data_IF_037560933654
#
_entry.id   IF_037560933654
#
_cell.length_a   1.000
_cell.length_b   1.000
_cell.length_c   1.000
_cell.angle_alpha   90.00
_cell.angle_beta   90.00
_cell.angle_gamma   90.00
#
_symmetry.space_group_name_H-M   'P 1'
#
loop_
_entity.id
_entity.type
_entity.pdbx_description
1 polymer ?
#
# COMPACT_ATOMS: atom_id res chain seq x y z
N UNK A 1 -2.72 29.38 -21.23
CA UNK A 1 -2.98 27.67 -20.09
C UNK A 1 -4.00 28.27 -18.96
N UNK A 2 -4.14 29.55 -18.23
CA UNK A 2 -5.20 29.83 -17.23
C UNK A 2 -6.73 30.29 -18.00
N UNK A 3 -7.24 30.12 -19.64
CA UNK A 3 -8.08 30.03 -19.80
C UNK A 3 -8.41 28.77 -20.16
N UNK A 4 -8.12 28.23 -20.61
CA UNK A 4 -8.31 26.26 -20.22
C UNK A 4 -8.77 26.09 -18.87
N UNK A 5 -7.75 26.39 -17.94
CA UNK A 5 -8.19 25.94 -16.38
C UNK A 5 -9.52 26.38 -15.75
N UNK A 6 -9.42 28.15 -16.17
CA UNK A 6 -11.37 28.58 -15.42
C UNK A 6 -12.28 28.24 -17.13
N UNK A 7 -12.52 27.84 -18.21
CA UNK A 7 -13.32 27.84 -18.49
C UNK A 7 -13.48 26.29 -18.91
N UNK A 8 -12.86 25.68 -18.54
CA UNK A 8 -12.99 24.07 -18.96
C UNK A 8 -12.17 23.10 -17.91
N UNK A 9 -11.03 23.05 -17.40
CA UNK A 9 -10.63 22.41 -16.03
C UNK A 9 -11.93 22.44 -14.93
N UNK A 10 -11.99 24.10 -14.67
CA UNK A 10 -12.76 24.24 -13.06
C UNK A 10 -13.77 23.96 -13.54
N UNK A 11 -14.87 24.09 -14.90
CA UNK A 11 -16.08 23.70 -14.70
C UNK A 11 -16.06 22.22 -14.92
N UNK A 12 -15.45 21.52 -15.43
CA UNK A 12 -15.64 20.30 -15.74
C UNK A 12 -15.47 19.59 -14.06
N UNK A 13 -14.81 19.83 -13.63
CA UNK A 13 -14.29 19.57 -11.85
C UNK A 13 -15.54 19.79 -11.23
N UNK A 14 -15.93 21.09 -11.21
CA UNK A 14 -17.60 21.54 -10.58
C UNK A 14 -18.45 20.45 -10.68
N UNK A 15 -18.34 19.98 -12.25
CA UNK A 15 -19.67 19.07 -12.75
C UNK A 15 -18.78 17.82 -11.80
N UNK A 16 -18.05 17.31 -12.12
CA UNK A 16 -17.60 15.92 -10.92
C UNK A 16 -18.21 15.77 -9.67
N UNK A 17 -18.05 17.05 -8.94
CA UNK A 17 -17.68 17.35 -7.37
C UNK A 17 -19.55 17.85 -7.06
N UNK A 18 -20.43 18.11 -8.20
CA UNK A 18 -21.79 18.46 -7.58
C UNK A 18 -22.97 17.64 -8.16
N UNK A 19 -22.38 16.94 -9.31
CA UNK A 19 -23.23 15.70 -9.87
C UNK A 19 -23.38 14.49 -9.41
N UNK A 20 -22.10 13.71 -8.64
CA UNK A 20 -22.11 12.31 -8.44
C UNK A 20 -21.89 12.28 -7.07
N UNK A 21 -22.78 13.28 -6.00
CA UNK A 21 -22.64 13.39 -4.96
C UNK A 21 -21.68 13.74 -3.66
N UNK A 22 -21.36 13.03 -2.66
CA UNK A 22 -19.89 13.06 -1.97
C UNK A 22 -18.92 12.61 -2.60
N UNK A 23 -17.80 13.03 -3.09
CA UNK A 23 -16.51 12.36 -3.66
C UNK A 23 -15.76 12.30 -2.46
N UNK A 24 -15.62 11.21 -2.09
CA UNK A 24 -13.76 10.77 -1.12
C UNK A 24 -13.06 11.22 -1.86
N UNK A 25 -12.61 11.22 -3.07
CA UNK A 25 -11.25 11.33 -3.67
C UNK A 25 -11.04 12.03 -4.90
N UNK A 26 -10.41 12.60 -5.08
CA UNK A 26 -9.30 13.25 -6.54
C UNK A 26 -8.40 12.98 -6.69
N UNK A 27 -7.62 12.16 -7.63
CA UNK A 27 -6.66 11.78 -7.95
C UNK A 27 -6.10 12.39 -9.50
N UNK A 28 -5.72 14.02 -9.32
CA UNK A 28 -5.13 14.85 -10.58
C UNK A 28 -3.98 13.95 -10.87
N UNK A 29 -3.46 13.65 -12.13
CA UNK A 29 -2.29 13.60 -13.05
C UNK A 29 -1.29 14.39 -13.65
N UNK A 30 -0.40 14.18 -13.60
CA UNK A 30 0.51 15.26 -14.48
C UNK A 30 0.69 16.81 -13.65
N UNK A 31 0.45 16.84 -12.88
CA UNK A 31 0.41 18.31 -12.15
C UNK A 31 -0.07 19.70 -13.01
N UNK A 32 -0.25 21.28 -12.19
CA UNK A 32 -0.61 22.23 -12.80
C UNK A 32 0.95 22.44 -12.98
N UNK A 33 0.95 23.79 -14.26
CA UNK A 33 2.38 24.33 -14.55
C UNK A 33 2.91 25.68 -13.56
N UNK A 34 1.96 25.95 -12.61
CA UNK A 34 2.60 26.21 -11.38
C UNK A 34 1.74 26.24 -9.92
N UNK A 35 2.37 26.02 -8.57
CA UNK A 35 2.03 25.99 -7.79
C UNK A 35 0.44 26.68 -6.99
N UNK A 36 0.41 28.17 -7.70
CA UNK A 36 -0.85 28.99 -7.32
C UNK A 36 -1.97 28.68 -8.44
N UNK A 37 -1.73 27.56 -9.34
CA UNK A 37 -3.14 26.75 -10.25
C UNK A 37 -3.67 25.54 -9.63
N UNK A 38 -2.70 24.93 -8.43
CA UNK A 38 -2.40 24.00 -8.04
C UNK A 38 -3.64 24.28 -6.50
N UNK A 39 -2.97 25.31 -5.88
CA UNK A 39 -3.72 25.98 -4.72
C UNK A 39 -5.28 26.40 -5.27
N UNK A 40 -5.45 27.08 -6.13
CA UNK A 40 -6.80 27.23 -6.72
C UNK A 40 -7.71 26.46 -7.55
N UNK A 41 -7.18 24.96 -7.83
CA UNK A 41 -7.85 23.76 -8.24
C UNK A 41 -8.14 23.69 -6.60
N UNK A 42 -7.27 23.41 -5.69
CA UNK A 42 -7.22 22.55 -4.09
C UNK A 42 -8.83 23.63 -3.74
N UNK A 43 -8.31 24.89 -3.76
CA UNK A 43 -9.80 25.65 -3.09
C UNK A 43 -10.47 25.44 -3.68
N UNK A 44 -11.21 25.48 -5.13
CA UNK A 44 -12.39 24.81 -5.72
C UNK A 44 -12.62 23.45 -5.26
N UNK A 45 -11.96 22.62 -5.09
CA UNK A 45 -12.42 20.84 -4.21
C UNK A 45 -12.65 21.41 -3.01
N UNK A 46 -12.03 22.05 -2.40
CA UNK A 46 -12.82 22.46 -0.41
C UNK A 46 -13.55 23.46 -0.38
N UNK A 47 -14.06 24.04 -1.76
CA UNK A 47 -15.40 25.01 -1.38
C UNK A 47 -16.51 23.82 -1.49
N UNK A 48 -16.23 23.07 -2.71
CA UNK A 48 -17.42 22.26 -3.35
C UNK A 48 -17.82 20.75 -2.09
N UNK A 49 -16.59 20.39 -1.97
CA UNK A 49 -16.57 19.14 -1.12
C UNK A 49 -15.39 19.20 -0.48
N UNK A 50 -15.28 19.54 1.27
CA UNK A 50 -14.55 19.56 2.08
C UNK A 50 -13.78 18.72 2.73
N UNK A 51 -14.45 17.59 2.34
CA UNK A 51 -13.99 16.55 3.05
C UNK A 51 -13.21 15.22 2.07
N UNK A 52 -13.00 15.77 0.67
CA UNK A 52 -12.45 15.12 -0.21
C UNK A 52 -10.81 15.10 -0.31
N UNK A 53 -10.55 13.91 -0.30
CA UNK A 53 -8.99 13.81 -0.22
C UNK A 53 -8.23 14.04 -2.04
N UNK A 54 -7.16 14.89 -1.85
CA UNK A 54 -6.74 15.62 -3.20
C UNK A 54 -5.24 14.67 -3.42
N UNK A 55 -5.13 14.03 -4.12
CA UNK A 55 -3.82 13.61 -4.37
C UNK A 55 -2.80 14.92 -4.75
N UNK A 56 -1.44 14.54 -4.04
CA UNK A 56 -0.35 15.63 -3.90
C UNK A 56 0.53 15.59 -5.77
N UNK A 57 -0.09 14.49 -6.30
CA UNK A 57 0.30 14.93 -8.22
C UNK A 57 -0.58 16.21 -8.69
N UNK A 58 -1.70 16.62 -8.24
CA UNK A 58 -1.81 17.92 -8.52
C UNK A 58 -0.65 19.05 -8.35
N UNK A 59 0.44 18.99 -7.71
CA UNK A 59 1.57 20.05 -7.23
C UNK A 59 2.07 20.17 -8.63
N UNK A 60 3.13 20.75 -8.80
CA UNK A 60 3.98 21.35 -9.97
C UNK A 60 4.71 20.32 -9.94
N UNK A 61 4.83 19.57 -11.38
CA UNK A 61 6.04 18.63 -11.70
C UNK A 61 6.33 17.51 -10.43
N UNK A 62 7.35 16.96 -11.03
CA UNK A 62 8.44 15.39 -9.98
C UNK A 62 9.29 16.72 -9.19
N UNK A 63 9.64 18.08 -9.05
CA UNK A 63 10.19 18.57 -8.19
C UNK A 63 9.68 18.58 -6.48
N UNK A 64 8.28 18.09 -6.35
CA UNK A 64 7.79 17.90 -5.33
C UNK A 64 8.04 16.66 -4.66
N UNK A 65 7.87 15.18 -5.68
CA UNK A 65 8.54 14.30 -5.58
C UNK A 65 9.70 13.63 -4.43
N UNK A 66 10.91 14.60 -4.21
CA UNK A 66 11.93 14.97 -3.18
C UNK A 66 12.30 15.66 -2.26
N UNK A 67 10.87 16.61 -2.28
CA UNK A 67 11.03 17.71 -1.07
C UNK A 67 10.18 17.43 -0.07
N UNK A 68 10.97 16.36 0.57
CA UNK A 68 10.91 16.32 2.40
C UNK A 68 9.57 16.28 3.30
N UNK A 69 8.76 15.64 2.58
CA UNK A 69 7.39 15.55 3.43
C UNK A 69 6.67 16.31 3.18
N UNK A 70 6.25 17.42 2.18
CA UNK A 70 5.56 18.36 1.80
C UNK A 70 5.02 18.27 0.11
N UNK A 71 2.99 18.64 0.38
CA UNK A 71 2.79 18.47 -0.65
C UNK A 71 1.44 19.32 -0.80
N UNK A 72 1.36 19.73 -1.94
CA UNK A 72 -0.22 20.81 -2.29
C UNK A 72 -1.62 19.76 -2.04
N UNK A 73 -0.98 18.80 -1.94
CA UNK A 73 -2.34 17.57 -2.04
C UNK A 73 -2.43 17.49 -0.62
N UNK A 74 -3.22 16.25 -0.36
CA UNK A 74 -3.64 15.78 1.24
C UNK A 74 -2.53 14.68 1.80
N UNK A 75 -1.80 13.89 0.81
CA UNK A 75 -0.99 12.89 0.93
C UNK A 75 0.21 12.91 -0.86
N UNK A 76 0.95 12.35 -0.19
CA UNK A 76 2.33 12.47 -1.59
C UNK A 76 2.21 10.80 -2.22
N UNK A 77 2.72 11.22 -3.84
CA UNK A 77 2.72 10.36 -4.72
C UNK A 77 4.34 10.11 -5.16
N UNK A 78 4.90 8.67 -4.90
CA UNK A 78 5.64 8.46 -5.69
C UNK A 78 5.65 8.19 -6.81
N UNK A 79 6.56 7.25 -7.58
CA UNK A 79 6.44 7.35 -8.64
C UNK A 79 5.82 5.78 -9.48
N UNK A 80 5.48 6.14 -10.58
CA UNK A 80 4.25 4.56 -11.10
C UNK A 80 5.19 3.60 -11.11
N UNK A 81 4.35 2.51 -9.93
CA UNK A 81 4.78 1.14 -9.91
C UNK A 81 6.33 1.55 -8.53
N UNK A 82 6.77 3.05 -8.38
CA UNK A 82 7.32 2.68 -7.34
C UNK A 82 7.48 2.32 -6.18
N UNK A 83 8.34 1.50 -4.89
CA UNK A 83 7.87 1.18 -3.93
C UNK A 83 9.37 1.53 -3.21
N UNK A 84 9.27 3.04 -2.19
CA UNK A 84 10.50 3.17 -1.79
C UNK A 84 11.47 2.64 -1.01
N UNK A 85 12.74 2.18 -0.63
CA UNK A 85 13.50 1.23 -0.30
C UNK A 85 13.18 1.38 1.25
N UNK A 86 13.05 2.44 2.00
CA UNK A 86 12.61 2.60 3.15
C UNK A 86 11.25 3.08 3.66
N UNK A 87 10.83 3.33 5.15
CA UNK A 87 9.61 4.07 4.97
C UNK A 87 9.62 5.50 5.08
N UNK A 88 8.51 5.88 4.13
CA UNK A 88 8.04 7.32 4.36
C UNK A 88 7.23 7.39 5.47
N UNK A 89 8.11 9.32 6.05
CA UNK A 89 7.29 9.39 7.37
C UNK A 89 6.00 10.60 6.72
N UNK A 90 4.45 10.79 7.07
CA UNK A 90 3.38 10.75 6.51
C UNK A 90 2.80 9.96 5.61
N UNK A 91 1.49 10.25 4.92
CA UNK A 91 0.37 9.73 3.90
C UNK A 91 1.16 9.88 2.76
N UNK A 92 0.98 8.31 2.43
CA UNK A 92 1.45 8.47 1.12
C UNK A 92 0.79 7.32 0.00
N UNK A 93 0.88 7.52 -1.05
CA UNK A 93 0.34 6.66 -2.51
C UNK A 93 1.44 6.00 -3.18
N UNK A 94 1.61 4.88 -3.91
CA UNK A 94 1.78 4.42 -5.21
C UNK A 94 0.52 4.16 -5.98
N UNK A 95 0.66 4.57 -7.75
CA UNK A 95 -0.03 3.98 -8.56
C UNK A 95 0.63 2.84 -8.60
N UNK A 96 -0.07 1.17 -9.40
CA UNK A 96 0.67 0.69 -9.95
C UNK A 96 -0.21 -0.35 -10.80
N UNK A 97 0.51 -0.93 -11.89
CA UNK A 97 -0.13 -1.85 -12.77
C UNK A 97 -0.18 -2.85 -12.67
N UNK A 98 -1.05 -3.81 -13.30
CA UNK A 98 -0.89 -5.45 -13.26
C UNK A 98 -0.55 -5.69 -13.67
N UNK A 99 -0.03 -5.62 -15.36
CA UNK A 99 0.79 -5.71 -16.11
C UNK A 99 1.81 -4.79 -16.16
N UNK A 100 2.28 -4.52 -17.34
CA UNK A 100 3.22 -3.38 -17.61
C UNK A 100 2.41 -2.05 -18.40
N UNK A 101 1.35 -2.01 -18.22
CA UNK A 101 0.72 -0.78 -18.99
C UNK A 101 -1.14 -0.28 -17.80
N UNK A 102 -1.25 1.03 -17.97
CA UNK A 102 -2.51 1.32 -17.19
C UNK A 102 -3.78 1.06 -17.97
N UNK A 103 -3.91 1.43 -19.28
CA UNK A 103 -4.63 1.40 -20.13
C UNK A 103 -4.86 -0.11 -20.58
N UNK A 104 -5.93 -0.77 -21.57
CA UNK A 104 -5.79 -1.97 -21.92
C UNK A 104 -4.55 -1.86 -23.15
N UNK A 105 -3.81 -3.17 -22.79
CA UNK A 105 -3.14 -3.52 -23.99
C UNK A 105 -3.13 -4.51 -24.72
N UNK A 106 -3.68 -5.08 -25.73
CA UNK A 106 -3.80 -6.14 -26.51
C UNK A 106 -2.82 -7.04 -26.39
N UNK A 107 -2.13 -6.83 -26.61
CA UNK A 107 -0.50 -8.13 -26.47
C UNK A 107 0.40 -7.42 -25.43
N UNK A 108 -0.22 -7.08 -24.59
CA UNK A 108 0.76 -6.97 -23.02
C UNK A 108 0.46 -7.87 -22.17
N UNK A 109 0.68 -9.33 -22.17
CA UNK A 109 0.20 -10.98 -20.81
C UNK A 109 1.03 -10.81 -19.98
N UNK A 110 1.87 -9.48 -19.60
CA UNK A 110 2.74 -9.87 -18.62
C UNK A 110 2.47 -9.57 -16.99
N UNK A 111 1.08 -10.60 -17.05
CA UNK A 111 0.45 -10.18 -15.56
C UNK A 111 1.09 -10.61 -14.27
N UNK A 112 0.89 -9.92 -13.50
CA UNK A 112 1.84 -9.86 -11.86
C UNK A 112 0.77 -11.03 -11.31
N UNK A 113 1.51 -12.36 -10.62
CA UNK A 113 1.15 -13.37 -10.02
C UNK A 113 0.29 -12.33 -8.64
N UNK A 114 -1.03 -13.38 -8.31
CA UNK A 114 -1.28 -13.05 -6.38
C UNK A 114 -0.47 -12.79 -5.95
N UNK A 115 1.02 -13.45 -5.51
CA UNK A 115 2.07 -13.65 -4.87
C UNK A 115 3.02 -12.06 -5.18
N UNK A 116 3.13 -11.62 -6.25
CA UNK A 116 3.84 -10.54 -6.43
C UNK A 116 2.81 -9.41 -5.83
N UNK A 117 1.65 -9.99 -6.07
CA UNK A 117 0.69 -8.36 -5.54
C UNK A 117 0.68 -7.99 -4.32
N UNK A 118 0.24 -9.25 -3.52
CA UNK A 118 0.31 -9.56 -1.95
C UNK A 118 1.85 -9.27 -1.50
N UNK A 119 3.05 -9.54 -1.77
CA UNK A 119 4.29 -8.55 -1.42
C UNK A 119 4.32 -7.45 -2.10
N UNK A 120 4.10 -7.13 -2.75
CA UNK A 120 4.25 -5.76 -2.74
C UNK A 120 3.20 -4.81 -2.24
N UNK A 121 1.86 -5.49 -1.83
CA UNK A 121 1.03 -4.83 -0.96
C UNK A 121 1.45 -4.38 0.35
N UNK A 122 2.02 -5.65 1.09
CA UNK A 122 2.18 -5.99 2.05
C UNK A 122 4.15 -5.00 2.22
N UNK A 123 4.81 -4.94 1.37
CA UNK A 123 5.78 -4.15 1.23
C UNK A 123 5.62 -2.35 1.31
N UNK A 124 4.63 -2.46 0.57
CA UNK A 124 4.20 -0.71 0.47
C UNK A 124 3.50 -0.29 1.99
N UNK A 125 2.59 -1.23 2.60
CA UNK A 125 1.68 -0.88 3.93
C UNK A 125 2.99 -0.99 5.55
N UNK A 126 4.09 -1.72 4.94
CA UNK A 126 5.33 -2.06 6.19
C UNK A 126 5.72 -0.56 5.46
N UNK A 127 5.85 0.28 4.43
CA UNK A 127 6.30 1.58 4.71
C UNK A 127 5.48 2.87 4.55
N UNK A 128 4.68 2.33 5.31
CA UNK A 128 3.79 3.24 5.23
C UNK A 128 2.53 3.94 4.46
N UNK A 129 2.33 3.19 3.62
CA UNK A 129 1.75 4.07 2.22
C UNK A 129 0.43 2.88 1.69
N UNK A 130 -0.20 4.11 0.74
CA UNK A 130 -1.38 2.94 0.06
C UNK A 130 -1.05 2.20 -1.26
N UNK A 131 -1.68 1.08 -1.43
CA UNK A 131 -1.17 0.48 -2.79
C UNK A 131 -2.62 0.77 -3.77
N UNK A 132 -2.28 1.79 -5.15
CA UNK A 132 -3.81 2.36 -5.81
C UNK A 132 -3.36 1.15 -6.98
N UNK A 133 -3.87 0.01 -7.16
CA UNK A 133 -3.66 -0.96 -8.30
C UNK A 133 -4.84 -0.90 -9.08
N UNK A 134 -4.08 -0.44 -10.40
CA UNK A 134 -4.82 -0.67 -11.55
C UNK A 134 -5.16 -1.40 -12.35
N UNK A 135 -6.67 -1.36 -13.18
CA UNK A 135 -7.13 -2.65 -13.70
C UNK A 135 -6.97 -2.00 -15.36
N UNK A 136 -6.84 -2.20 -16.24
CA UNK A 136 -7.36 -1.78 -17.64
C UNK A 136 -8.19 -2.93 -18.39
N UNK A 137 -9.87 -2.23 -18.45
CA UNK A 137 -10.60 -2.79 -19.28
C UNK A 137 -10.56 -2.94 -20.67
N UNK A 138 -11.05 -3.85 -21.12
CA UNK A 138 -11.05 -3.79 -22.87
C UNK A 138 -12.18 -2.48 -23.27
N UNK A 139 -12.18 -2.67 -24.07
CA UNK A 139 -12.82 -1.44 -25.12
C UNK A 139 -14.73 -2.03 -25.06
N UNK A 140 -15.12 -2.94 -24.44
CA UNK A 140 -16.63 -3.84 -24.09
C UNK A 140 -16.51 -3.58 -22.48
N UNK A 141 -15.40 -2.86 -22.10
CA UNK A 141 -16.07 -2.74 -20.47
C UNK A 141 -15.66 -4.07 -19.62
N UNK A 142 -14.97 -5.12 -20.17
CA UNK A 142 -14.40 -6.25 -19.27
C UNK A 142 -13.54 -6.07 -18.98
N UNK A 143 -12.67 -6.29 -17.58
CA UNK A 143 -11.46 -6.82 -16.88
C UNK A 143 -10.82 -8.05 -17.28
N UNK A 144 -9.61 -7.61 -18.25
CA UNK A 144 -9.31 -9.14 -18.63
C UNK A 144 -9.22 -10.47 -17.28
N UNK A 145 -9.52 -11.52 -17.66
CA UNK A 145 -9.41 -12.83 -16.57
C UNK A 145 -8.16 -13.36 -16.25
N UNK A 146 -7.24 -12.95 -16.94
CA UNK A 146 -6.11 -13.10 -15.85
C UNK A 146 -5.83 -11.92 -14.59
N UNK A 147 -6.50 -10.63 -14.88
CA UNK A 147 -6.18 -9.89 -13.80
C UNK A 147 -7.43 -10.00 -12.57
N UNK A 148 -8.21 -10.65 -12.77
CA UNK A 148 -9.71 -11.12 -12.78
C UNK A 148 -9.28 -12.23 -11.60
N UNK A 149 -8.50 -13.06 -12.23
CA UNK A 149 -7.76 -14.37 -11.53
C UNK A 149 -7.09 -13.94 -10.01
N UNK A 150 -5.72 -13.20 -10.60
CA UNK A 150 -5.02 -12.72 -9.14
C UNK A 150 -5.87 -11.89 -8.71
N UNK A 151 -6.88 -11.05 -9.03
CA UNK A 151 -7.34 -10.33 -7.90
C UNK A 151 -7.70 -11.20 -7.10
N UNK A 152 -9.03 -12.06 -7.53
CA UNK A 152 -9.34 -12.95 -6.69
C UNK A 152 -8.61 -13.43 -5.57
N UNK A 153 -7.59 -14.36 -5.93
CA UNK A 153 -6.24 -14.82 -4.75
C UNK A 153 -6.07 -13.82 -4.13
N UNK A 154 -5.82 -12.52 -4.27
CA UNK A 154 -5.35 -11.51 -3.54
C UNK A 154 -6.39 -11.51 -2.49
N UNK A 155 -8.03 -11.65 -2.84
CA UNK A 155 -8.49 -11.34 -2.00
C UNK A 155 -9.13 -12.52 -0.96
N UNK A 156 -8.57 -13.80 -1.40
CA UNK A 156 -8.61 -14.93 -0.78
C UNK A 156 -7.90 -14.89 0.36
N UNK A 157 -6.26 -14.30 0.34
CA UNK A 157 -5.42 -14.08 0.87
C UNK A 157 -5.92 -12.79 1.84
N UNK A 158 -5.85 -11.84 1.85
CA UNK A 158 -6.73 -10.51 2.34
C UNK A 158 -8.17 -11.03 3.64
N UNK A 159 -8.76 -12.15 3.15
CA UNK A 159 -9.93 -13.10 3.84
C UNK A 159 -9.37 -13.14 5.42
N UNK A 160 -8.21 -13.66 5.06
CA UNK A 160 -7.31 -14.77 6.30
C UNK A 160 -6.29 -13.58 6.92
N UNK A 161 -5.75 -12.85 6.15
CA UNK A 161 -4.49 -11.99 6.53
C UNK A 161 -4.83 -10.53 6.60
N UNK A 162 -5.83 -10.12 6.37
CA UNK A 162 -6.39 -8.41 5.76
C UNK A 162 -6.32 -7.63 7.30
N UNK A 163 -6.69 -8.34 8.49
CA UNK A 163 -5.83 -8.11 10.04
C UNK A 163 -4.56 -6.97 9.74
N UNK A 164 -3.66 -7.53 9.05
CA UNK A 164 -2.32 -7.29 8.99
C UNK A 164 -2.13 -5.73 8.06
N UNK A 165 -3.26 -5.79 7.47
CA UNK A 165 -3.36 -4.59 6.35
C UNK A 165 -4.05 -3.50 6.97
N UNK A 166 -5.24 -3.80 6.56
CA UNK A 166 -5.92 -2.83 6.63
C UNK A 166 -6.44 -1.91 8.85
N UNK A 167 -5.89 -0.82 8.45
CA UNK A 167 -5.37 -0.18 9.62
C UNK A 167 -4.20 -0.50 10.43
N UNK A 168 -3.56 -1.03 9.32
CA UNK A 168 -1.89 -1.45 10.18
C UNK A 168 -1.34 0.17 9.44
N UNK A 169 -0.64 0.31 10.59
CA UNK A 169 0.67 1.58 9.85
C UNK A 169 2.23 0.31 9.77
N UNK A 170 2.99 2.01 9.31
CA UNK A 170 4.29 1.17 9.10
C UNK A 170 5.30 0.50 10.00
N UNK A 171 6.30 -0.30 9.48
CA UNK A 171 7.25 -1.22 10.36
C UNK A 171 7.76 -0.39 11.48
N UNK A 172 7.65 -0.60 12.59
CA UNK A 172 8.35 -0.22 14.17
C UNK A 172 9.42 -0.52 14.15
N UNK A 173 10.02 -1.62 13.28
CA UNK A 173 11.64 -2.19 13.17
C UNK A 173 11.77 -1.83 11.65
N UNK A 174 13.08 -1.69 12.00
CA UNK A 174 14.02 -1.22 10.84
C UNK A 174 14.58 -2.44 9.55
N UNK A 175 13.59 -2.92 8.63
CA UNK A 175 13.97 -4.16 7.92
C UNK A 175 14.77 -3.51 6.78
N UNK A 176 15.90 -4.18 6.59
CA UNK A 176 16.32 -4.12 5.00
C UNK A 176 15.66 -4.81 3.65
N UNK A 177 15.86 -4.08 3.08
CA UNK A 177 15.02 -4.31 1.43
C UNK A 177 14.98 -6.07 1.26
N UNK A 178 16.24 -6.37 1.56
CA UNK A 178 16.61 -7.64 0.86
C UNK A 178 16.33 -8.76 2.24
N UNK A 179 15.53 -8.43 3.36
CA UNK A 179 14.92 -9.11 4.35
C UNK A 179 14.05 -10.07 3.73
N UNK A 180 14.14 -11.48 4.40
CA UNK A 180 13.15 -12.54 4.24
C UNK A 180 11.41 -12.30 4.69
N UNK A 181 11.62 -11.34 5.04
CA UNK A 181 10.28 -10.58 5.51
C UNK A 181 10.11 -9.44 5.90
N UNK A 182 8.76 -8.80 6.07
CA UNK A 182 8.19 -7.31 5.92
C UNK A 182 7.43 -7.16 7.66
N UNK A 183 7.43 -6.57 7.95
CA UNK A 183 6.86 -6.07 9.13
C UNK A 183 5.32 -4.92 9.07
N UNK A 184 4.21 -5.20 9.57
CA UNK A 184 3.24 -4.17 9.37
C UNK A 184 2.85 -3.68 11.21
N UNK A 185 2.57 -2.62 11.57
CA UNK A 185 1.99 -3.05 12.78
C UNK A 185 0.66 -2.21 13.52
N UNK A 186 0.14 -2.71 14.11
CA UNK A 186 -1.28 -2.33 14.78
C UNK A 186 -0.64 -2.03 16.58
N UNK A 187 -1.51 -1.64 17.38
CA UNK A 187 -1.27 -1.06 18.80
C UNK A 187 -1.03 -2.25 18.94
N UNK A 188 -0.40 -2.52 20.30
CA UNK A 188 0.54 -4.04 20.97
C UNK A 188 0.38 -4.84 19.87
N UNK A 189 0.65 -5.13 18.81
CA UNK A 189 0.88 -6.41 17.24
C UNK A 189 1.71 -5.65 16.63
N UNK A 190 2.69 -6.70 16.09
CA UNK A 190 3.70 -6.45 15.26
C UNK A 190 3.19 -7.96 14.55
N UNK A 191 3.22 -7.89 12.95
CA UNK A 191 2.32 -8.66 11.87
C UNK A 191 3.87 -8.68 11.38
N UNK A 192 4.50 -10.12 11.47
CA UNK A 192 5.89 -10.31 10.56
C UNK A 192 5.35 -11.20 9.31
N UNK A 193 5.56 -10.36 8.23
CA UNK A 193 5.14 -11.37 6.88
C UNK A 193 6.31 -11.93 6.67
N UNK A 194 6.48 -13.80 6.53
CA UNK A 194 7.58 -14.35 6.40
C UNK A 194 7.07 -14.56 4.46
N UNK A 195 8.10 -14.04 3.79
CA UNK A 195 7.87 -14.04 2.34
C UNK A 195 9.11 -15.76 1.95
N UNK A 196 9.82 -15.70 2.42
CA UNK A 196 10.76 -17.29 2.60
C UNK A 196 10.81 -17.95 3.81
N UNK A 197 10.29 -18.89 3.84
CA UNK A 197 9.95 -19.80 4.77
C UNK A 197 11.34 -20.55 5.55
N UNK A 198 11.38 -20.58 6.81
CA UNK A 198 13.09 -21.22 7.03
C UNK A 198 13.11 -22.75 7.26
N UNK A 199 13.84 -23.59 6.56
CA UNK A 199 14.23 -24.48 6.69
C UNK A 199 13.93 -25.71 7.63
N UNK A 200 14.91 -24.81 8.52
CA UNK A 200 15.38 -25.28 9.98
C UNK A 200 14.33 -25.13 11.03
N UNK A 201 13.34 -24.78 10.91
CA UNK A 201 12.44 -24.34 11.68
C UNK A 201 12.11 -23.41 12.60
N UNK A 202 13.12 -22.53 12.31
CA UNK A 202 12.96 -20.97 13.30
C UNK A 202 13.51 -19.83 12.33
N UNK A 203 12.84 -18.71 12.82
CA UNK A 203 12.45 -18.07 12.16
C UNK A 203 13.01 -16.69 12.97
N UNK A 204 13.99 -15.87 12.56
CA UNK A 204 14.52 -14.80 13.18
C UNK A 204 13.97 -13.55 13.13
N UNK A 205 13.83 -12.65 13.91
CA UNK A 205 13.11 -10.96 13.54
C UNK A 205 14.08 -10.57 14.31
N UNK A 206 14.59 -9.47 13.67
CA UNK A 206 15.51 -9.14 14.14
C UNK A 206 15.04 -7.58 14.88
N UNK A 207 15.76 -6.84 15.97
CA UNK A 207 15.47 -5.61 16.59
C UNK A 207 14.17 -5.28 16.98
N UNK A 208 13.49 -6.23 17.56
CA UNK A 208 12.22 -6.28 17.97
C UNK A 208 11.63 -5.17 18.99
N UNK A 209 13.09 -4.97 19.40
CA UNK A 209 13.00 -3.75 20.91
C UNK A 209 11.64 -3.75 21.99
N UNK A 210 10.50 -4.88 21.86
CA UNK A 210 9.58 -4.64 22.18
C UNK A 210 9.35 -5.60 23.28
N UNK A 211 8.67 -5.81 24.35
CA UNK A 211 8.51 -7.07 25.49
C UNK A 211 7.13 -8.12 24.68
N UNK A 212 7.69 -9.38 23.87
CA UNK A 212 6.78 -9.85 22.81
C UNK A 212 6.09 -10.93 23.99
N UNK A 213 4.75 -11.01 24.10
CA UNK A 213 4.21 -12.08 25.51
C UNK A 213 3.73 -13.32 24.78
N UNK A 214 3.36 -13.37 23.74
CA UNK A 214 2.76 -14.10 22.34
C UNK A 214 3.14 -14.20 21.33
N UNK A 215 3.31 -15.25 20.49
CA UNK A 215 3.73 -15.71 19.22
C UNK A 215 2.55 -16.32 18.60
N UNK A 216 2.07 -16.16 17.85
CA UNK A 216 0.47 -17.03 16.66
C UNK A 216 0.81 -16.76 15.48
N UNK A 217 0.36 -17.74 14.58
CA UNK A 217 -0.04 -17.70 12.84
C UNK A 217 -1.17 -16.94 12.80
N UNK A 218 -1.27 -15.65 12.33
CA UNK A 218 -2.54 -14.88 12.06
C UNK A 218 -3.63 -15.98 11.36
N UNK A 219 -3.27 -16.75 9.99
CA UNK A 219 -4.25 -17.56 9.71
C UNK A 219 -5.12 -18.88 10.42
N UNK A 220 -4.26 -19.30 11.46
CA UNK A 220 -4.83 -20.63 12.28
C UNK A 220 -5.59 -20.06 13.34
N UNK A 221 -6.62 -20.42 12.54
CA UNK A 221 -8.13 -20.31 13.50
C UNK A 221 -8.55 -20.11 15.33
N UNK A 222 -7.67 -21.05 15.57
CA UNK A 222 -7.08 -21.36 17.08
C UNK A 222 -6.22 -20.52 17.58
N UNK A 223 -5.69 -19.71 16.62
CA UNK A 223 -3.97 -18.81 17.34
C UNK A 223 -3.36 -19.79 17.99
N UNK A 224 -2.97 -20.96 18.26
CA UNK A 224 -2.38 -21.77 18.82
C UNK A 224 -0.81 -20.91 19.07
N UNK A 225 -0.43 -20.78 20.11
CA UNK A 225 1.01 -20.46 20.61
C UNK A 225 2.26 -20.99 19.78
N UNK A 226 3.03 -20.16 19.31
CA UNK A 226 3.95 -20.77 18.98
C UNK A 226 5.08 -20.82 20.17
N UNK A 227 6.18 -21.74 20.25
CA UNK A 227 7.14 -21.21 21.19
C UNK A 227 8.10 -19.96 20.59
N UNK A 228 8.89 -19.15 21.73
CA UNK A 228 9.89 -18.21 21.00
C UNK A 228 10.48 -17.79 21.76
N UNK A 229 11.60 -17.09 21.66
CA UNK A 229 12.80 -17.02 22.62
C UNK A 229 13.05 -15.94 22.61
N UNK A 230 13.93 -14.71 23.31
CA UNK A 230 14.59 -13.65 23.18
C UNK A 230 15.77 -13.79 22.97
N UNK A 231 16.31 -13.26 21.83
CA UNK A 231 18.18 -13.28 21.81
C UNK A 231 18.71 -11.88 21.82
N UNK A 232 18.82 -11.21 23.04
CA UNK A 232 19.36 -9.92 23.60
C UNK A 232 18.03 -8.82 22.04
N UNK A 233 18.39 -8.14 21.49
CA UNK A 233 17.44 -7.38 20.50
C UNK A 233 15.91 -7.95 19.66
N UNK A 234 16.70 -9.78 19.24
CA UNK A 234 16.17 -10.52 18.18
C UNK A 234 15.32 -11.50 19.27
N UNK A 235 14.24 -11.75 18.38
CA UNK A 235 12.91 -12.96 18.70
C UNK A 235 13.49 -14.06 17.70
N UNK A 236 13.78 -15.29 18.39
CA UNK A 236 14.02 -16.41 17.74
C UNK A 236 12.26 -17.16 17.91
N UNK A 237 11.53 -17.69 17.05
CA UNK A 237 10.39 -18.23 16.64
C UNK A 237 10.35 -19.77 16.10
N UNK A 238 9.75 -20.31 17.01
CA UNK A 238 9.57 -22.20 16.82
C UNK A 238 8.56 -22.08 15.62
N UNK A 239 8.47 -22.42 14.16
CA UNK A 239 7.52 -22.26 13.41
C UNK A 239 7.66 -23.83 12.60
N UNK A 240 6.31 -24.01 12.26
CA UNK A 240 6.03 -25.37 11.18
C UNK A 240 7.18 -25.82 10.38
N UNK A 241 7.65 -26.96 10.27
CA UNK A 241 8.18 -27.62 9.11
C UNK A 241 7.70 -26.58 7.36
N UNK A 242 6.45 -26.32 7.36
CA UNK A 242 5.95 -26.23 6.17
C UNK A 242 5.28 -24.94 6.24
N UNK A 243 5.13 -23.84 5.86
CA UNK A 243 4.80 -22.88 5.24
C UNK A 243 3.11 -22.93 5.52
N UNK A 244 2.75 -22.27 6.40
CA UNK A 244 0.89 -22.39 6.16
C UNK A 244 0.97 -21.81 4.35
N UNK A 245 1.33 -20.46 4.37
CA UNK A 245 0.83 -20.26 3.10
C UNK A 245 2.26 -19.86 2.56
N UNK A 246 2.60 -20.04 1.30
CA UNK A 246 3.86 -20.08 0.13
C UNK A 246 4.37 -19.08 -0.29
N UNK A 247 3.32 -17.91 -0.03
CA UNK A 247 3.03 -16.62 -1.03
C UNK A 247 3.90 -15.75 0.22
N UNK A 248 3.15 -15.60 1.70
CA UNK A 248 3.23 -15.16 2.49
C UNK A 248 2.53 -15.50 3.95
N UNK A 249 3.06 -15.99 4.97
CA UNK A 249 2.58 -16.58 6.33
C UNK A 249 3.02 -15.09 7.46
N UNK A 250 1.57 -15.25 7.91
CA UNK A 250 1.95 -13.69 8.90
C UNK A 250 1.91 -14.44 10.36
N UNK A 251 2.55 -14.45 11.00
CA UNK A 251 3.70 -14.26 12.29
C UNK A 251 2.89 -13.10 13.11
N UNK A 252 2.42 -13.27 13.98
CA UNK A 252 1.84 -12.21 14.99
C UNK A 252 2.50 -12.03 16.52
N UNK A 253 3.22 -10.93 16.65
CA UNK A 253 4.15 -10.90 17.75
C UNK A 253 3.05 -9.77 19.01
N UNK A 254 2.53 -10.48 19.51
CA UNK A 254 1.67 -9.65 20.51
C UNK A 254 2.86 -9.31 21.83
N UNK A 255 2.80 -7.43 21.76
CA UNK A 255 3.62 -6.96 22.71
C UNK A 255 2.99 -6.16 23.84
N UNK A 256 3.85 -5.86 25.06
CA UNK A 256 3.46 -4.94 25.84
C UNK A 256 3.24 -3.82 25.20
N UNK A 257 2.23 -2.91 26.07
CA UNK A 257 2.59 -1.67 25.99
C UNK A 257 3.56 -0.67 25.90
#
# INVERSE_FOLDING_TARGET
FSRYLREYVKPQLRELLTNYGPVAYIWFDMGTPTPELAVELKQLVRELQPDTIISGRIGVGTVIRWLKGHTIGDFMEVGDNEIPEQRIEGDWETPATINDTFGYKSYDHNWKSAGNLVQKLVTIVSRGGNYLLNVGPTAEGIIPEPCVRSLKEVGEWLKMNGESIYGATASPIDIPPAAPYQCTAKPRKFYVHIFAWPWNGKFKVSRVNSDVKRVHLLADPNHSELEFRREGEDVVISVPDKAPDPIDTVVVLEINK
#
